data_IF_623186562859
#
_entry.id   IF_623186562859
#
_cell.length_a   1.000
_cell.length_b   1.000
_cell.length_c   1.000
_cell.angle_alpha   90.00
_cell.angle_beta   90.00
_cell.angle_gamma   90.00
#
_symmetry.space_group_name_H-M   'P 1'
#
loop_
_entity.id
_entity.type
_entity.pdbx_description
1 polymer ?
#
# COMPACT_ATOMS: atom_id res chain seq x y z
N UNK A 1 -49.37 18.59 10.97
CA UNK A 1 -48.49 18.61 11.63
C UNK A 1 -47.33 17.13 11.68
N UNK A 2 -46.72 16.84 10.26
CA UNK A 2 -45.70 15.92 10.59
C UNK A 2 -44.51 16.20 10.40
N UNK A 3 -43.45 16.33 11.15
CA UNK A 3 -42.32 16.40 11.73
C UNK A 3 -41.16 15.69 11.03
N UNK A 4 -41.22 16.45 9.58
CA UNK A 4 -39.71 16.09 9.11
C UNK A 4 -38.43 16.35 9.99
N UNK A 5 -37.84 14.84 10.67
CA UNK A 5 -36.96 14.64 10.85
C UNK A 5 -35.82 14.68 9.97
N UNK A 6 -35.21 15.87 9.23
CA UNK A 6 -34.15 16.21 8.84
C UNK A 6 -32.95 15.10 9.89
N UNK A 7 -32.17 14.38 9.36
CA UNK A 7 -31.56 13.34 9.69
C UNK A 7 -30.15 14.23 10.04
N UNK A 8 -29.42 15.43 10.23
CA UNK A 8 -28.05 16.03 10.19
C UNK A 8 -27.26 15.08 10.41
N UNK A 9 -26.74 14.35 9.91
CA UNK A 9 -25.20 13.80 9.72
C UNK A 9 -23.87 14.88 9.82
N UNK A 10 -23.82 14.87 10.82
CA UNK A 10 -22.06 15.82 11.23
C UNK A 10 -21.53 14.94 10.75
N UNK A 11 -21.19 15.07 9.49
CA UNK A 11 -19.67 14.68 9.36
C UNK A 11 -18.37 14.92 10.09
N UNK A 12 -17.45 14.65 10.61
CA UNK A 12 -16.06 14.95 11.47
C UNK A 12 -15.62 15.57 10.21
N UNK A 13 -14.78 16.50 10.99
CA UNK A 13 -13.99 17.33 9.85
C UNK A 13 -12.65 16.51 10.02
N UNK A 14 -12.47 15.12 10.78
CA UNK A 14 -10.89 14.41 10.82
C UNK A 14 -11.36 13.15 9.49
N UNK A 15 -12.30 12.97 9.25
CA UNK A 15 -12.10 11.73 8.58
C UNK A 15 -11.50 11.10 6.94
N UNK A 16 -11.36 12.12 7.02
CA UNK A 16 -10.62 12.45 4.95
C UNK A 16 -9.55 13.68 5.24
N UNK A 17 -8.66 12.73 4.58
CA UNK A 17 -7.57 14.18 4.53
C UNK A 17 -6.11 13.58 4.14
N UNK A 18 -5.43 14.32 4.33
CA UNK A 18 -3.51 13.78 4.29
C UNK A 18 -2.92 13.61 5.63
N UNK A 19 -2.68 12.53 6.50
CA UNK A 19 -2.46 12.08 7.63
C UNK A 19 -0.95 12.39 7.78
N UNK A 20 -0.50 12.94 8.17
CA UNK A 20 1.33 13.68 8.46
C UNK A 20 1.16 12.83 9.88
N UNK A 21 2.45 12.10 9.88
CA UNK A 21 3.18 11.92 11.69
C UNK A 21 4.46 12.72 11.35
N UNK A 22 4.50 13.65 12.42
CA UNK A 22 6.15 14.03 12.48
C UNK A 22 6.73 13.83 13.86
N UNK A 23 7.94 14.01 14.41
CA UNK A 23 8.45 14.38 15.69
C UNK A 23 9.20 15.94 15.55
N UNK A 24 9.54 16.58 16.59
CA UNK A 24 9.47 17.32 16.81
C UNK A 24 11.37 17.49 17.82
N UNK A 25 11.84 16.47 18.63
CA UNK A 25 12.16 16.08 19.42
C UNK A 25 12.92 14.35 19.35
N UNK A 26 12.76 13.73 18.24
CA UNK A 26 13.55 12.28 18.31
C UNK A 26 12.60 11.27 19.09
N UNK A 27 12.04 11.89 19.52
CA UNK A 27 11.11 10.60 20.83
C UNK A 27 10.06 10.54 20.89
N UNK A 28 9.04 12.00 20.29
CA UNK A 28 7.73 12.04 20.78
C UNK A 28 7.28 12.24 19.15
N UNK A 29 5.83 11.47 18.92
CA UNK A 29 5.65 11.66 17.70
C UNK A 29 3.89 12.77 17.65
N UNK A 30 3.50 13.67 16.73
CA UNK A 30 2.02 13.87 16.40
C UNK A 30 1.92 13.65 15.36
N UNK A 31 -0.12 14.28 15.22
CA UNK A 31 -0.55 13.90 13.85
C UNK A 31 -1.18 14.93 13.01
N UNK A 32 -0.84 15.06 12.07
CA UNK A 32 -1.04 16.80 11.53
C UNK A 32 -2.44 16.27 10.20
N UNK A 33 -3.62 16.42 10.18
CA UNK A 33 -4.43 16.28 9.16
C UNK A 33 -4.61 17.93 8.13
N UNK A 34 -4.71 17.11 6.42
CA UNK A 34 -5.20 18.15 5.69
C UNK A 34 -6.11 18.43 4.92
N UNK A 35 -6.81 19.11 4.76
CA UNK A 35 -8.01 18.78 3.32
C UNK A 35 -7.71 19.58 3.01
N UNK A 36 -8.14 19.29 1.73
CA UNK A 36 -7.81 20.04 0.45
C UNK A 36 -8.59 19.44 -0.68
N UNK A 37 -9.46 20.29 -1.68
CA UNK A 37 -10.03 19.84 -2.67
C UNK A 37 -9.27 18.77 -3.71
N UNK A 38 -8.43 18.99 -3.72
CA UNK A 38 -7.03 17.99 -4.90
C UNK A 38 -7.15 16.85 -4.46
N UNK A 39 -7.51 16.24 -3.07
CA UNK A 39 -7.30 15.14 -2.71
C UNK A 39 -7.91 14.42 -1.44
N UNK A 40 -8.96 15.31 -0.66
CA UNK A 40 -9.60 15.20 0.07
C UNK A 40 -11.36 14.80 -0.70
N UNK A 41 -11.78 13.80 -1.08
CA UNK A 41 -13.01 13.12 -1.56
C UNK A 41 -14.51 14.52 -0.78
N UNK A 42 -15.03 14.68 -1.48
CA UNK A 42 -16.17 15.58 -1.13
C UNK A 42 -15.97 16.97 -0.68
N UNK A 43 -14.35 17.43 -0.72
CA UNK A 43 -14.15 18.47 -0.35
C UNK A 43 -14.31 19.28 -1.13
N UNK A 44 -15.26 20.76 -0.63
CA UNK A 44 -15.49 21.68 -1.21
C UNK A 44 -15.52 23.19 -1.07
N UNK A 45 -14.48 22.97 0.11
CA UNK A 45 -14.14 24.39 1.29
C UNK A 45 -12.79 24.47 0.83
N UNK A 46 -12.91 25.91 1.74
CA UNK A 46 -11.17 25.93 1.62
C UNK A 46 -10.42 25.18 2.63
N UNK A 47 -8.58 25.15 1.75
CA UNK A 47 -8.00 24.19 2.70
C UNK A 47 -7.65 24.35 3.83
N UNK A 48 -8.03 23.35 4.88
CA UNK A 48 -8.15 22.75 6.36
C UNK A 48 -6.88 22.36 6.70
N UNK A 49 -5.89 22.95 8.03
CA UNK A 49 -5.01 21.86 8.48
C UNK A 49 -5.49 22.03 9.89
N UNK A 50 -5.16 20.93 10.40
CA UNK A 50 -5.32 20.27 12.17
C UNK A 50 -3.80 19.98 12.33
N UNK A 51 -3.21 20.55 12.61
CA UNK A 51 -1.82 20.49 13.77
C UNK A 51 -1.84 20.10 14.89
N UNK A 52 -0.84 19.20 14.96
CA UNK A 52 -0.38 18.91 16.81
C UNK A 52 -1.95 18.00 17.25
N UNK A 53 -2.54 17.36 16.57
CA UNK A 53 -4.18 17.00 16.76
C UNK A 53 -3.69 15.98 18.41
N UNK A 54 -3.09 15.32 18.36
CA UNK A 54 -2.47 14.38 19.66
C UNK A 54 -1.94 15.53 20.85
N UNK A 55 -1.19 16.56 20.64
CA UNK A 55 -1.00 17.75 21.72
C UNK A 55 -2.35 18.77 22.10
N UNK A 56 -3.22 18.28 21.20
CA UNK A 56 -4.61 19.57 21.55
C UNK A 56 -5.36 18.92 21.80
N UNK A 57 -5.68 17.20 21.79
CA UNK A 57 -6.57 16.41 22.45
C UNK A 57 -6.15 16.12 24.03
N UNK A 58 -4.77 16.04 24.02
CA UNK A 58 -4.35 15.09 25.34
C UNK A 58 -3.27 16.13 26.14
N UNK A 59 -3.14 17.10 25.61
CA UNK A 59 -2.36 18.17 26.53
C UNK A 59 -0.61 17.70 25.97
N UNK A 60 -0.30 16.84 25.07
CA UNK A 60 1.20 16.10 24.89
C UNK A 60 0.76 15.37 23.76
N UNK A 61 2.12 14.87 22.95
CA UNK A 61 2.40 14.21 21.75
C UNK A 61 2.06 12.60 22.24
N UNK A 62 2.23 12.04 21.51
CA UNK A 62 2.33 10.60 21.52
C UNK A 62 3.75 10.05 22.00
N UNK A 63 3.45 9.24 22.75
CA UNK A 63 4.90 8.62 23.64
C UNK A 63 5.51 7.92 22.68
N UNK A 64 6.70 7.79 21.82
CA UNK A 64 6.83 6.83 20.50
C UNK A 64 6.79 8.01 19.39
N UNK A 65 7.33 7.26 18.33
CA UNK A 65 8.06 7.49 17.07
C UNK A 65 6.62 6.90 16.10
N UNK A 66 5.95 7.24 15.33
CA UNK A 66 5.01 6.77 14.20
C UNK A 66 5.27 6.39 13.14
N UNK A 67 6.06 5.78 12.71
CA UNK A 67 6.86 5.94 11.89
C UNK A 67 6.20 4.50 9.99
N UNK A 68 5.43 4.24 10.49
CA UNK A 68 4.55 3.58 9.35
C UNK A 68 2.92 4.22 9.98
N UNK A 69 2.13 4.67 8.87
CA UNK A 69 0.42 4.79 9.08
C UNK A 69 -0.30 4.44 8.12
N UNK A 70 -1.15 3.17 8.48
CA UNK A 70 -1.79 2.62 7.77
C UNK A 70 -2.83 2.61 7.81
N UNK A 71 -4.11 3.37 7.01
CA UNK A 71 -5.47 3.68 7.02
C UNK A 71 -6.31 2.12 6.64
N UNK A 72 -7.24 1.87 7.79
CA UNK A 72 -8.31 1.02 7.89
C UNK A 72 -9.54 1.07 7.92
N UNK A 73 -10.60 0.93 7.59
CA UNK A 73 -11.51 0.30 7.95
C UNK A 73 -12.40 -0.73 8.64
N UNK A 74 -12.45 -0.85 9.88
CA UNK A 74 -13.63 -1.78 10.39
C UNK A 74 -14.86 -1.75 10.25
N UNK A 75 -15.36 -3.19 9.83
CA UNK A 75 -16.75 -2.96 9.53
C UNK A 75 -17.83 -3.07 7.81
N UNK A 76 -18.74 -3.31 7.65
CA UNK A 76 -19.24 -3.30 6.38
C UNK A 76 -20.59 -2.65 7.15
N UNK A 77 -21.16 -1.59 5.68
CA UNK A 77 -21.76 -0.77 5.57
C UNK A 77 -23.22 -0.82 6.32
N UNK A 78 -23.42 -1.94 6.86
CA UNK A 78 -24.70 -1.81 7.61
C UNK A 78 -24.43 -1.93 8.90
N UNK A 79 -23.30 -2.17 9.45
CA UNK A 79 -22.80 -1.76 10.68
C UNK A 79 -21.94 -1.25 11.34
N UNK A 80 -21.60 -0.93 12.82
CA UNK A 80 -20.56 0.25 12.90
C UNK A 80 -19.22 0.12 12.17
N UNK A 81 -19.10 1.06 11.46
CA UNK A 81 -18.09 1.75 10.60
C UNK A 81 -17.00 2.54 11.54
N UNK A 82 -15.92 1.98 12.22
CA UNK A 82 -14.53 2.43 12.03
C UNK A 82 -13.64 2.90 11.40
N UNK A 83 -13.72 4.11 10.63
CA UNK A 83 -12.41 4.44 10.25
C UNK A 83 -10.77 4.90 10.82
N UNK A 84 -10.03 3.80 11.16
CA UNK A 84 -8.87 4.02 11.71
C UNK A 84 -7.66 4.21 10.85
N UNK A 85 -6.19 4.67 11.26
CA UNK A 85 -4.99 4.42 11.22
C UNK A 85 -4.82 3.40 12.48
N UNK A 86 -3.78 2.71 11.83
CA UNK A 86 -2.88 1.79 12.26
C UNK A 86 -1.61 2.49 12.38
N UNK A 87 -0.72 2.00 13.44
CA UNK A 87 0.62 2.91 13.28
C UNK A 87 2.06 1.84 13.56
N UNK A 88 3.01 1.53 13.09
CA UNK A 88 3.80 0.92 13.35
C UNK A 88 5.11 2.28 13.85
N UNK A 89 5.28 1.64 15.21
CA UNK A 89 6.13 2.47 15.99
C UNK A 89 7.53 1.99 15.92
N UNK A 90 8.75 3.05 16.15
CA UNK A 90 9.84 2.80 15.72
C UNK A 90 10.92 2.08 16.82
N UNK A 91 9.84 0.99 17.55
CA UNK A 91 10.51 -0.33 18.07
C UNK A 91 9.51 -1.37 17.49
N UNK A 92 9.20 -1.54 16.62
CA UNK A 92 8.20 -2.45 15.92
C UNK A 92 7.14 -2.77 16.69
N UNK A 93 6.48 -1.98 17.16
CA UNK A 93 5.21 -2.33 17.74
C UNK A 93 3.92 -1.48 17.38
N UNK A 94 2.57 -1.82 17.59
CA UNK A 94 1.46 -1.43 17.05
C UNK A 94 1.00 -0.28 18.15
N UNK A 95 0.37 0.69 17.63
CA UNK A 95 -0.72 1.69 18.14
C UNK A 95 -1.78 1.43 16.84
N UNK A 96 -3.21 1.82 17.75
CA UNK A 96 -4.30 2.48 16.86
C UNK A 96 -5.24 3.63 17.34
N UNK A 97 -5.74 4.31 16.33
CA UNK A 97 -6.48 5.79 16.92
C UNK A 97 -7.66 6.04 15.59
N UNK A 98 -8.15 6.26 16.37
CA UNK A 98 -10.10 6.59 15.71
C UNK A 98 -9.86 7.42 14.76
N UNK A 99 -10.36 7.69 12.97
CA UNK A 99 -10.04 8.66 12.46
C UNK A 99 -10.95 9.62 12.84
N UNK A 100 -12.45 9.51 13.61
CA UNK A 100 -13.18 10.50 14.09
C UNK A 100 -12.86 11.59 14.77
N UNK A 101 -11.62 11.41 16.11
CA UNK A 101 -11.63 12.26 16.91
C UNK A 101 -9.90 11.69 17.28
N UNK A 102 -9.55 10.88 16.89
CA UNK A 102 -7.45 10.80 17.34
C UNK A 102 -7.57 10.09 18.40
N UNK A 103 -8.93 9.57 19.10
CA UNK A 103 -8.71 8.68 20.23
C UNK A 103 -7.76 7.48 19.63
N UNK A 104 -6.89 7.04 20.83
CA UNK A 104 -6.43 6.28 20.71
C UNK A 104 -7.03 5.14 21.62
N UNK A 105 -7.55 3.54 20.21
CA UNK A 105 -8.24 2.90 20.79
C UNK A 105 -7.56 1.09 20.46
N UNK A 106 -5.94 1.40 20.77
CA UNK A 106 -5.59 0.20 21.10
C UNK A 106 -4.04 0.06 20.75
N UNK A 107 -3.41 -0.53 21.97
CA UNK A 107 -2.18 -0.20 21.96
C UNK A 107 -1.15 -1.97 21.81
N UNK A 108 0.12 -2.28 21.78
CA UNK A 108 0.20 -3.27 21.10
C UNK A 108 0.37 -3.95 22.63
N UNK A 109 1.08 -3.59 24.12
CA UNK A 109 1.29 -4.32 24.91
C UNK A 109 -0.05 -5.03 25.65
N UNK A 110 -1.25 -4.18 25.41
CA UNK A 110 -2.49 -5.08 25.51
C UNK A 110 -3.06 -5.94 24.89
N UNK A 111 -4.40 -6.39 25.06
CA UNK A 111 -5.09 -7.09 24.30
C UNK A 111 -6.08 -6.91 23.33
N UNK A 112 -5.71 -5.19 22.94
CA UNK A 112 -6.32 -4.65 22.08
C UNK A 112 -6.42 -4.71 20.76
N UNK A 113 -5.08 -4.56 20.63
CA UNK A 113 -4.51 -5.59 18.86
C UNK A 113 -4.28 -6.56 18.63
N UNK A 114 -3.80 -7.39 19.53
CA UNK A 114 -3.07 -8.92 19.27
C UNK A 114 -3.70 -9.64 20.32
N UNK A 115 -4.61 -10.73 20.54
CA UNK A 115 -4.54 -11.74 21.72
C UNK A 115 -3.39 -12.93 21.76
N UNK A 116 -3.30 -12.92 22.86
CA UNK A 116 -2.38 -13.77 23.30
C UNK A 116 -1.07 -14.00 22.01
N UNK A 117 -0.40 -12.27 22.10
CA UNK A 117 1.01 -11.60 21.99
C UNK A 117 1.84 -12.82 22.20
N UNK A 118 2.45 -13.59 21.41
CA UNK A 118 4.09 -13.80 21.96
C UNK A 118 4.91 -12.92 22.44
N UNK A 119 5.57 -13.36 23.44
CA UNK A 119 6.55 -12.07 23.54
C UNK A 119 8.05 -11.63 23.06
N UNK A 120 8.28 -10.44 22.51
CA UNK A 120 9.45 -10.31 21.87
C UNK A 120 8.43 -10.25 20.32
N UNK A 121 7.40 -10.03 19.88
CA UNK A 121 6.74 -9.92 18.54
C UNK A 121 6.83 -8.19 18.07
N UNK A 122 7.80 -8.79 16.37
CA UNK A 122 7.54 -7.28 15.54
C UNK A 122 6.81 -7.04 14.85
N UNK A 123 6.39 -6.05 14.64
CA UNK A 123 5.84 -6.18 13.25
C UNK A 123 6.50 -5.11 12.18
N UNK A 124 6.33 -5.85 11.00
CA UNK A 124 7.50 -5.33 10.15
C UNK A 124 6.43 -4.23 9.17
N UNK A 125 5.67 -4.55 8.62
CA UNK A 125 4.98 -3.77 7.54
C UNK A 125 3.26 -4.33 7.95
N UNK A 126 2.26 -3.34 7.68
CA UNK A 126 0.55 -4.03 7.80
C UNK A 126 0.24 -3.26 6.32
N UNK A 127 -0.92 -4.09 5.82
CA UNK A 127 -1.59 -3.67 4.63
C UNK A 127 -2.94 -4.43 4.39
N UNK A 128 -3.81 -3.43 3.62
CA UNK A 128 -5.07 -4.27 3.38
C UNK A 128 -4.79 -4.89 1.90
N UNK A 129 -5.64 -6.13 2.48
CA UNK A 129 -5.52 -7.32 0.95
C UNK A 129 -6.74 -7.16 0.96
N UNK A 130 -7.30 -7.33 -0.10
CA UNK A 130 -8.77 -7.73 -0.49
C UNK A 130 -9.90 -7.28 1.13
N UNK A 131 -10.89 -7.96 1.50
CA UNK A 131 -11.42 -7.94 2.91
C UNK A 131 -10.45 -7.83 3.85
N UNK A 132 -9.45 -8.35 3.70
CA UNK A 132 -8.90 -8.60 5.44
C UNK A 132 -7.51 -7.20 5.22
N UNK A 133 -7.47 -7.37 6.51
CA UNK A 133 -6.06 -7.03 6.92
C UNK A 133 -5.12 -7.70 7.56
N UNK A 134 -4.27 -6.89 6.94
CA UNK A 134 -2.66 -8.30 7.27
C UNK A 134 -1.53 -7.30 8.18
N UNK A 135 -0.84 -7.90 9.12
CA UNK A 135 0.03 -7.35 9.72
C UNK A 135 1.60 -8.35 9.42
N UNK A 136 2.23 -8.20 8.70
CA UNK A 136 3.95 -8.87 8.90
C UNK A 136 4.95 -8.98 10.00
N UNK A 137 4.97 -10.23 10.42
CA UNK A 137 5.63 -9.85 11.91
C UNK A 137 6.82 -10.66 12.04
N UNK A 138 7.51 -10.49 12.74
CA UNK A 138 8.42 -11.76 13.28
C UNK A 138 8.26 -13.06 13.29
N UNK A 139 6.79 -13.21 13.75
CA UNK A 139 6.59 -14.83 13.65
C UNK A 139 5.40 -14.87 12.39
N UNK A 140 5.74 -15.10 11.31
CA UNK A 140 4.42 -14.75 10.15
C UNK A 140 3.87 -13.68 10.19
N UNK A 141 3.30 -13.86 8.80
CA UNK A 141 1.57 -13.19 8.32
C UNK A 141 0.99 -13.49 9.37
N UNK A 142 0.16 -12.10 10.11
CA UNK A 142 -1.44 -12.30 10.72
C UNK A 142 -2.56 -11.65 9.95
N UNK A 143 -3.48 -12.10 10.08
CA UNK A 143 -4.58 -11.63 9.00
C UNK A 143 -5.71 -11.55 10.16
N UNK A 144 -7.07 -10.89 9.90
CA UNK A 144 -7.73 -10.45 10.51
C UNK A 144 -8.92 -9.85 9.31
N UNK A 145 -10.57 -10.50 9.62
CA UNK A 145 -11.63 -9.97 8.41
C UNK A 145 -12.11 -8.87 9.27
N UNK A 146 -11.41 -7.39 8.57
CA UNK A 146 -11.86 -6.88 9.34
C UNK A 146 -13.32 -5.67 9.20
N UNK A 147 -14.35 -6.33 8.25
CA UNK A 147 -15.55 -6.52 8.35
C UNK A 147 -16.58 -6.95 9.64
N UNK A 148 -15.47 -7.97 10.81
CA UNK A 148 -16.16 -8.57 11.74
C UNK A 148 -15.59 -8.47 12.69
N UNK A 149 -14.06 -8.62 13.03
CA UNK A 149 -13.25 -8.56 13.40
C UNK A 149 -11.84 -7.64 13.69
N UNK A 150 -11.51 -6.96 14.96
CA UNK A 150 -10.76 -5.71 15.45
C UNK A 150 -9.85 -6.04 15.87
N UNK A 151 -8.92 -6.83 15.93
CA UNK A 151 -8.06 -7.72 16.76
C UNK A 151 -7.26 -9.27 15.99
N UNK A 152 -6.43 -9.50 16.11
CA UNK A 152 -5.58 -10.27 15.91
C UNK A 152 -5.65 -11.72 16.90
N UNK A 153 -5.50 -13.03 16.50
CA UNK A 153 -5.78 -13.56 17.35
C UNK A 153 -4.39 -14.79 17.49
N UNK A 154 -3.70 -14.70 16.25
CA UNK A 154 -2.53 -15.68 15.88
C UNK A 154 -2.15 -15.54 14.07
N UNK A 155 -1.25 -16.12 13.77
CA UNK A 155 -0.69 -16.42 12.62
C UNK A 155 -1.33 -17.23 11.55
N UNK A 156 -1.73 -16.66 10.19
CA UNK A 156 -2.45 -17.36 9.74
C UNK A 156 -2.18 -18.68 9.52
N UNK A 157 -2.79 -19.95 9.90
CA UNK A 157 -2.21 -21.00 9.70
C UNK A 157 -2.07 -21.68 8.67
N UNK A 158 -2.33 -21.07 6.91
CA UNK A 158 -1.87 -21.71 5.64
C UNK A 158 -0.61 -20.97 5.33
N UNK A 159 -0.34 -19.79 6.55
CA UNK A 159 1.10 -19.56 6.02
C UNK A 159 2.00 -19.43 7.61
N UNK A 160 1.73 -20.52 8.34
CA UNK A 160 2.76 -20.50 9.03
C UNK A 160 4.26 -21.16 9.22
N UNK A 161 4.64 -21.92 7.85
CA UNK A 161 5.47 -22.10 7.25
C UNK A 161 5.74 -21.14 6.24
N UNK A 162 5.77 -19.98 5.88
CA UNK A 162 6.43 -19.44 4.58
C UNK A 162 6.93 -18.26 5.35
N UNK A 163 8.02 -17.55 4.56
CA UNK A 163 8.81 -16.28 5.59
C UNK A 163 8.89 -15.45 4.18
N UNK A 164 7.96 -14.02 4.36
CA UNK A 164 8.35 -13.00 3.74
C UNK A 164 9.89 -11.98 3.63
N UNK A 165 10.48 -12.50 2.33
CA UNK A 165 11.54 -11.71 2.19
C UNK A 165 11.80 -10.67 2.23
N UNK A 166 12.61 -9.67 3.30
CA UNK A 166 12.54 -8.00 3.32
C UNK A 166 11.64 -7.10 3.41
N UNK A 167 10.59 -8.29 3.69
CA UNK A 167 9.07 -7.38 4.18
C UNK A 167 8.19 -7.29 2.61
N UNK A 168 8.53 -7.45 1.56
CA UNK A 168 8.03 -6.94 0.22
C UNK A 168 7.10 -8.10 0.01
N UNK A 169 5.49 -7.65 -0.34
CA UNK A 169 4.52 -7.98 -0.25
C UNK A 169 3.90 -7.79 -1.62
N UNK A 170 3.24 -8.44 -2.68
CA UNK A 170 2.70 -7.65 -3.62
C UNK A 170 0.84 -8.23 -2.82
N UNK A 171 0.03 -7.38 -3.01
CA UNK A 171 -1.06 -7.64 -2.57
C UNK A 171 -2.22 -7.11 -3.63
N UNK A 172 -3.22 -7.80 -3.49
CA UNK A 172 -4.59 -7.61 -4.36
C UNK A 172 -5.28 -6.32 -4.17
N UNK A 173 -5.66 -5.35 -4.60
CA UNK A 173 -6.50 -4.37 -3.63
C UNK A 173 -8.12 -4.97 -3.89
N UNK A 174 -8.65 -4.87 -3.52
CA UNK A 174 -10.27 -4.88 -3.62
C UNK A 174 -10.85 -4.21 -4.66
N UNK A 175 -11.18 -5.05 -5.74
CA UNK A 175 -11.41 -4.15 -7.04
C UNK A 175 -12.85 -4.63 -7.10
N UNK A 176 -13.54 -5.78 -6.58
CA UNK A 176 -15.06 -6.21 -6.78
C UNK A 176 -15.03 -6.52 -8.51
N UNK A 177 -14.17 -6.97 -9.05
CA UNK A 177 -14.23 -7.48 -10.22
C UNK A 177 -13.39 -8.89 -10.39
N UNK A 178 -14.33 -9.66 -9.45
CA UNK A 178 -14.54 -11.17 -9.87
C UNK A 178 -15.29 -11.30 -11.31
N UNK A 179 -14.50 -11.21 -12.23
CA UNK A 179 -15.07 -11.93 -13.37
C UNK A 179 -16.24 -13.27 -12.72
N UNK A 180 -16.83 -13.32 -13.01
CA UNK A 180 -18.45 -14.31 -12.59
C UNK A 180 -18.04 -15.80 -12.83
N UNK A 181 -16.52 -16.30 -12.68
CA UNK A 181 -16.31 -17.09 -12.68
C UNK A 181 -14.86 -17.90 -11.91
N UNK A 182 -14.73 -16.57 -10.77
CA UNK A 182 -14.01 -17.30 -10.17
C UNK A 182 -14.89 -17.42 -8.57
N UNK A 183 -14.24 -18.50 -8.30
CA UNK A 183 -14.96 -19.01 -6.75
C UNK A 183 -14.21 -18.22 -5.78
N UNK A 184 -14.27 -17.96 -4.66
CA UNK A 184 -13.92 -17.27 -3.67
C UNK A 184 -12.39 -18.00 -2.93
N UNK A 185 -12.32 -19.27 -3.04
CA UNK A 185 -11.12 -19.90 -3.40
C UNK A 185 -9.97 -19.79 -3.73
N UNK A 186 -10.20 -18.99 -5.53
CA UNK A 186 -9.35 -18.77 -6.61
C UNK A 186 -9.01 -17.93 -7.15
N UNK A 187 -9.54 -16.61 -6.11
CA UNK A 187 -9.17 -14.64 -6.03
C UNK A 187 -7.40 -14.99 -5.69
N UNK A 188 -6.88 -14.47 -5.89
CA UNK A 188 -5.24 -14.57 -5.60
C UNK A 188 -5.40 -13.09 -4.48
N UNK A 189 -4.86 -13.25 -3.71
CA UNK A 189 -4.80 -12.24 -2.49
C UNK A 189 -3.46 -11.24 -2.38
N UNK A 190 -2.22 -12.66 -2.28
CA UNK A 190 -1.38 -11.82 -1.75
C UNK A 190 -0.03 -12.73 -2.55
N UNK A 191 1.37 -12.27 -2.86
CA UNK A 191 2.10 -13.50 -3.38
C UNK A 191 3.45 -12.29 -2.52
N UNK A 192 4.16 -13.48 -2.11
CA UNK A 192 5.61 -12.54 -1.84
C UNK A 192 7.04 -13.65 -2.26
N UNK A 193 8.08 -13.36 -2.12
CA UNK A 193 9.36 -14.05 -2.02
C UNK A 193 9.59 -15.07 -0.81
N UNK A 194 9.90 -16.44 -1.00
CA UNK A 194 10.48 -16.89 0.01
C UNK A 194 12.20 -17.57 -0.46
N UNK A 195 13.23 -16.45 0.47
CA UNK A 195 14.01 -17.13 -0.12
C UNK A 195 14.73 -18.30 0.49
N UNK A 196 14.15 -19.40 1.56
CA UNK A 196 14.48 -20.15 1.47
C UNK A 196 13.90 -21.07 1.12
N UNK A 197 13.32 -21.23 0.36
CA UNK A 197 12.44 -21.96 -1.02
C UNK A 197 13.26 -21.58 -2.06
N UNK A 198 13.53 -20.26 -2.23
CA UNK A 198 13.69 -20.07 -3.62
C UNK A 198 13.00 -19.65 -4.98
N UNK A 199 11.90 -19.44 -3.86
CA UNK A 199 10.21 -19.20 -4.65
C UNK A 199 9.55 -18.06 -4.60
N UNK A 200 8.49 -17.61 -5.42
CA UNK A 200 7.17 -17.03 -4.99
C UNK A 200 6.44 -17.85 -4.77
N UNK A 201 5.78 -17.45 -3.57
CA UNK A 201 4.69 -17.82 -2.86
C UNK A 201 3.11 -17.22 -3.03
N UNK A 202 2.18 -17.67 -3.84
CA UNK A 202 1.08 -17.06 -4.27
C UNK A 202 -0.04 -17.83 -3.45
N UNK A 203 -0.35 -16.48 -2.97
CA UNK A 203 -2.37 -17.13 -1.91
C UNK A 203 -3.50 -16.84 -2.46
N UNK A 204 -4.24 -17.72 -3.03
CA UNK A 204 -5.62 -17.52 -3.19
C UNK A 204 -6.69 -17.42 -1.46
N UNK A 205 -7.68 -16.61 -2.05
CA UNK A 205 -8.50 -16.97 -0.95
C UNK A 205 -8.43 -16.73 0.63
N UNK A 206 -9.49 -16.02 1.25
CA UNK A 206 -9.34 -15.44 2.45
C UNK A 206 -9.48 -16.00 3.48
N UNK A 207 -9.11 -15.41 4.52
CA UNK A 207 -9.32 -16.39 6.45
C UNK A 207 -8.94 -17.69 5.98
N UNK A 208 -9.96 -18.64 6.38
CA UNK A 208 -9.92 -19.76 6.62
C UNK A 208 -9.82 -20.47 5.28
N UNK A 209 -9.93 -19.82 4.45
CA UNK A 209 -10.10 -21.11 3.33
C UNK A 209 -8.68 -20.41 1.91
N UNK A 210 -7.87 -19.66 2.57
CA UNK A 210 -6.52 -19.54 2.42
C UNK A 210 -5.71 -20.88 1.68
N UNK A 211 -5.67 -21.03 0.49
CA UNK A 211 -4.73 -21.38 -0.31
C UNK A 211 -3.44 -21.37 -0.40
N UNK A 212 -2.20 -21.74 -0.23
CA UNK A 212 -1.02 -21.18 -0.98
C UNK A 212 -0.79 -22.22 -2.29
N UNK A 213 -0.45 -21.15 -3.60
CA UNK A 213 -0.21 -22.12 -4.91
C UNK A 213 1.19 -21.55 -4.96
N UNK A 214 1.76 -22.36 -5.81
CA UNK A 214 2.55 -21.99 -7.12
C UNK A 214 2.45 -20.99 -8.63
N UNK A 215 3.70 -20.42 -9.04
CA UNK A 215 3.75 -20.18 -10.41
C UNK A 215 3.98 -20.84 -11.28
N UNK A 216 3.62 -21.89 -12.51
CA UNK A 216 3.71 -22.39 -13.30
C UNK A 216 5.26 -21.54 -14.00
N UNK A 217 6.21 -21.77 -13.85
CA UNK A 217 7.27 -21.40 -14.82
C UNK A 217 7.27 -21.77 -16.51
N UNK A 218 8.26 -20.74 -16.97
CA UNK A 218 8.14 -20.11 -18.47
C UNK A 218 9.45 -20.53 -18.88
N UNK A 219 10.11 -20.17 -20.47
CA UNK A 219 11.21 -20.06 -21.11
C UNK A 219 11.99 -18.72 -20.35
N UNK A 220 11.45 -17.87 -19.64
CA UNK A 220 11.99 -16.90 -19.40
C UNK A 220 12.77 -16.42 -17.48
N UNK A 221 11.67 -17.19 -17.27
CA UNK A 221 12.03 -18.10 -15.51
C UNK A 221 11.33 -18.66 -14.86
N UNK A 222 12.04 -19.73 -14.01
CA UNK A 222 11.12 -20.32 -13.17
C UNK A 222 10.82 -20.05 -11.76
N UNK A 223 9.66 -19.61 -11.68
CA UNK A 223 9.32 -18.99 -10.22
C UNK A 223 9.90 -19.44 -8.96
N UNK A 224 9.93 -20.81 -9.22
CA UNK A 224 10.26 -21.91 -8.17
C UNK A 224 11.48 -22.69 -8.21
N UNK A 225 12.79 -21.41 -8.55
CA UNK A 225 14.08 -21.86 -8.69
C UNK A 225 14.80 -20.61 -9.19
N UNK A 226 14.28 -19.51 -7.69
CA UNK A 226 15.38 -18.14 -7.87
C UNK A 226 15.94 -18.82 -6.66
N UNK A 227 17.50 -18.94 -6.59
CA UNK A 227 18.22 -18.65 -5.60
C UNK A 227 19.04 -17.67 -5.47
N UNK A 228 19.61 -17.11 -4.44
CA UNK A 228 20.40 -15.76 -4.28
C UNK A 228 19.76 -14.32 -4.70
N UNK A 229 18.36 -14.40 -4.32
CA UNK A 229 17.47 -13.67 -4.42
C UNK A 229 17.45 -12.48 -2.93
N UNK A 230 16.64 -10.98 -3.23
CA UNK A 230 16.19 -10.14 -2.43
C UNK A 230 15.25 -9.54 -2.60
N UNK A 231 13.97 -9.32 -2.25
CA UNK A 231 12.75 -8.77 -2.86
C UNK A 231 12.89 -7.43 -2.69
N UNK A 232 12.84 -6.47 -3.36
CA UNK A 232 13.03 -4.76 -3.21
C UNK A 232 11.72 -4.29 -3.05
N UNK A 233 11.20 -4.25 -3.77
CA UNK A 233 9.76 -3.61 -4.29
C UNK A 233 8.70 -4.49 -5.43
N UNK A 234 7.04 -4.40 -4.33
CA UNK A 234 6.31 -5.13 -5.45
C UNK A 234 5.20 -4.07 -6.04
N UNK A 235 4.44 -4.71 -6.51
CA UNK A 235 3.10 -4.14 -6.94
C UNK A 235 1.91 -5.20 -7.48
N UNK A 236 0.70 -5.29 -6.98
CA UNK A 236 -0.33 -5.56 -7.88
C UNK A 236 -1.14 -4.30 -9.29
N UNK A 237 -1.40 -4.69 -10.43
CA UNK A 237 -1.77 -3.50 -10.95
C UNK A 237 -3.52 -3.67 -10.58
N UNK A 238 -4.10 -2.63 -10.62
CA UNK A 238 -5.44 -2.06 -10.71
C UNK A 238 -6.44 -2.89 -11.03
N UNK A 239 -6.07 -3.46 -12.14
CA UNK A 239 -6.77 -4.06 -13.30
C UNK A 239 -6.65 -5.61 -13.07
N UNK A 240 -5.77 -6.20 -11.66
CA UNK A 240 -5.30 -7.45 -11.34
C UNK A 240 -4.33 -8.22 -12.82
N UNK A 241 -4.45 -7.41 -14.03
CA UNK A 241 -3.56 -8.29 -15.11
C UNK A 241 -2.11 -8.57 -14.59
N UNK A 242 -1.68 -8.12 -13.77
CA UNK A 242 -0.10 -7.90 -13.38
C UNK A 242 0.38 -8.24 -12.35
N UNK A 243 1.27 -8.87 -11.97
CA UNK A 243 2.48 -9.12 -10.65
C UNK A 243 3.70 -8.62 -10.82
N UNK A 244 3.95 -7.76 -10.24
CA UNK A 244 5.72 -7.10 -10.53
C UNK A 244 6.40 -7.19 -9.34
N UNK A 245 7.25 -7.70 -9.62
CA UNK A 245 8.61 -7.83 -8.58
C UNK A 245 9.98 -7.21 -9.12
N UNK A 246 10.45 -6.04 -8.03
CA UNK A 246 12.07 -6.00 -8.20
C UNK A 246 12.41 -7.11 -7.44
N UNK A 247 13.25 -7.66 -8.51
CA UNK A 247 14.58 -8.66 -7.35
C UNK A 247 15.92 -7.82 -7.16
N UNK A 248 16.77 -8.10 -6.61
CA UNK A 248 18.33 -8.31 -6.07
C UNK A 248 18.94 -9.53 -6.28
N UNK A 249 19.99 -9.51 -7.70
CA UNK A 249 20.33 -10.77 -7.06
C UNK A 249 21.54 -10.66 -6.00
N UNK A 250 22.06 -11.22 -5.17
CA UNK A 250 22.53 -11.49 -3.95
C UNK A 250 24.55 -11.46 -4.26
N UNK A 251 24.28 -12.02 -5.47
CA UNK A 251 25.64 -12.82 -6.35
C UNK A 251 26.56 -12.15 -7.21
N UNK A 252 25.84 -10.60 -7.78
CA UNK A 252 26.43 -9.69 -8.34
C UNK A 252 26.03 -8.40 -8.24
N UNK A 253 25.04 -8.53 -7.30
CA UNK A 253 24.19 -6.92 -6.88
C UNK A 253 23.52 -6.52 -8.19
N UNK A 254 23.05 -7.43 -9.07
CA UNK A 254 22.00 -6.95 -10.22
C UNK A 254 20.53 -6.58 -9.98
N UNK A 255 19.88 -5.64 -10.81
CA UNK A 255 18.67 -6.19 -10.39
C UNK A 255 17.68 -6.15 -11.75
N UNK A 256 16.69 -7.19 -11.34
CA UNK A 256 15.55 -7.69 -12.36
C UNK A 256 13.87 -7.11 -12.08
N UNK A 257 13.50 -6.74 -13.13
CA UNK A 257 12.22 -6.71 -12.77
C UNK A 257 11.29 -8.19 -13.28
N UNK A 258 10.70 -9.07 -12.50
CA UNK A 258 10.03 -10.12 -12.43
C UNK A 258 8.44 -9.43 -12.62
N UNK A 259 7.78 -10.22 -13.89
CA UNK A 259 6.33 -10.57 -13.56
C UNK A 259 5.71 -11.66 -14.26
N UNK A 260 4.52 -11.47 -13.40
CA UNK A 260 3.21 -12.66 -13.37
C UNK A 260 2.37 -12.26 -13.67
N UNK A 261 1.37 -13.53 -14.31
CA UNK A 261 0.07 -13.26 -14.55
C UNK A 261 -0.85 -14.18 -13.44
N UNK A 262 -2.18 -13.36 -13.19
CA UNK A 262 -2.44 -14.50 -11.99
C UNK A 262 -3.53 -15.29 -12.96
N UNK A 263 -4.16 -16.56 -11.85
CA UNK A 263 -5.17 -17.52 -12.41
C UNK A 263 -5.79 -16.67 -13.00
N UNK A 264 -6.69 -17.42 -13.92
CA UNK A 264 -8.21 -16.96 -14.91
C UNK A 264 -8.85 -18.47 -14.44
N UNK A 265 -9.92 -18.07 -13.92
CA UNK A 265 -11.17 -19.30 -13.78
C UNK A 265 -11.78 -19.32 -15.33
N UNK A 266 -11.96 -20.87 -15.33
CA UNK A 266 -13.01 -21.31 -16.34
C UNK A 266 -14.59 -20.73 -16.96
N UNK A 267 -14.30 -19.78 -17.85
CA UNK A 267 -15.95 -19.52 -18.30
C UNK A 267 -16.75 -20.51 -19.02
N UNK A 268 -17.93 -20.15 -19.16
CA UNK A 268 -18.95 -20.86 -19.44
C UNK A 268 -19.99 -20.33 -19.13
N UNK A 269 -21.08 -21.63 -19.74
CA UNK A 269 -22.94 -21.40 -19.64
C UNK A 269 -23.26 -22.53 -19.40
N UNK A 270 -24.32 -22.33 -18.34
CA UNK A 270 -25.40 -23.92 -18.81
C UNK A 270 -26.19 -23.67 -19.95
N UNK A 271 -25.92 -24.46 -20.27
CA UNK A 271 -27.35 -25.37 -21.95
C UNK A 271 -28.01 -26.56 -21.04
N UNK A 272 -29.44 -26.11 -20.18
CA UNK A 272 -29.93 -27.09 -19.67
C UNK A 272 -28.90 -27.75 -18.05
N UNK A 273 -28.79 -28.54 -18.37
CA UNK A 273 -28.11 -29.43 -16.86
C UNK A 273 -26.72 -29.60 -17.17
N UNK A 274 -25.93 -29.01 -18.24
CA UNK A 274 -24.53 -28.88 -18.62
C UNK A 274 -24.28 -27.68 -19.05
N UNK A 275 -22.89 -27.90 -18.30
CA UNK A 275 -22.18 -26.59 -18.17
C UNK A 275 -21.18 -26.80 -19.45
N UNK A 276 -21.46 -25.78 -20.39
CA UNK A 276 -20.29 -25.52 -21.91
C UNK A 276 -19.29 -24.78 -21.63
N UNK A 277 -18.25 -24.76 -21.48
CA UNK A 277 -17.17 -23.86 -21.67
C UNK A 277 -17.03 -23.08 -22.70
N UNK A 278 -16.65 -21.71 -22.50
CA UNK A 278 -16.66 -21.02 -23.83
C UNK A 278 -15.04 -20.63 -23.66
N UNK A 279 -14.48 -20.51 -22.33
CA UNK A 279 -12.51 -20.38 -22.26
C UNK A 279 -12.14 -21.32 -20.79
N UNK A 280 -11.17 -22.20 -21.22
CA UNK A 280 -10.34 -22.95 -20.28
C UNK A 280 -9.81 -22.21 -19.26
N UNK A 281 -10.12 -22.46 -18.06
CA UNK A 281 -8.90 -21.89 -16.73
C UNK A 281 -7.50 -22.03 -17.44
N UNK A 282 -7.05 -20.70 -16.94
CA UNK A 282 -5.46 -20.92 -17.27
C UNK A 282 -4.59 -20.02 -15.85
N UNK A 283 -3.72 -21.38 -15.45
CA UNK A 283 -3.11 -21.01 -14.55
C UNK A 283 -2.16 -19.54 -14.35
N UNK A 284 -1.94 -19.48 -12.84
CA UNK A 284 -1.05 -18.40 -12.44
C UNK A 284 0.52 -18.73 -12.84
N UNK A 285 1.45 -17.73 -13.47
CA UNK A 285 1.87 -18.08 -14.62
C UNK A 285 3.36 -17.11 -14.21
N UNK A 286 4.49 -17.41 -14.40
CA UNK A 286 5.97 -16.46 -15.00
C UNK A 286 5.26 -15.79 -16.21
N UNK A 287 5.53 -14.50 -16.48
CA UNK A 287 5.44 -13.73 -17.85
C UNK A 287 6.71 -13.25 -18.24
N UNK A 288 7.47 -12.30 -17.86
CA UNK A 288 8.82 -11.47 -18.53
C UNK A 288 9.50 -11.17 -16.91
N UNK A 289 11.16 -11.46 -17.30
CA UNK A 289 11.92 -10.76 -16.92
C UNK A 289 12.71 -9.51 -17.10
N UNK A 290 12.95 -8.17 -16.90
CA UNK A 290 13.51 -7.40 -17.46
C UNK A 290 14.58 -7.33 -16.78
N UNK A 291 15.82 -7.47 -17.11
CA UNK A 291 17.58 -7.18 -16.96
C UNK A 291 17.37 -5.41 -16.39
N UNK A 292 17.74 -4.63 -14.87
CA UNK A 292 18.14 -3.31 -15.20
C UNK A 292 19.72 -2.86 -15.52
N UNK A 293 19.77 -2.37 -16.60
CA UNK A 293 21.09 -1.71 -16.76
C UNK A 293 21.89 -1.09 -15.94
N UNK A 294 23.21 -1.21 -15.48
CA UNK A 294 24.33 -0.26 -14.63
C UNK A 294 24.21 0.78 -13.75
N UNK A 295 23.36 1.71 -15.25
CA UNK A 295 22.36 3.40 -14.75
C UNK A 295 21.75 3.15 -13.92
N UNK A 296 20.90 2.14 -14.31
CA UNK A 296 19.80 1.58 -12.78
C UNK A 296 19.99 0.95 -11.54
N UNK A 297 21.11 0.14 -11.78
CA UNK A 297 21.50 -0.37 -10.81
C UNK A 297 22.26 0.56 -9.84
N UNK A 298 23.00 1.69 -10.56
CA UNK A 298 23.48 2.65 -9.49
C UNK A 298 22.21 3.98 -8.57
N UNK A 299 21.57 3.54 -9.19
CA UNK A 299 19.72 4.82 -8.41
C UNK A 299 19.46 3.67 -7.71
N UNK A 300 19.09 2.45 -7.68
CA UNK A 300 18.34 1.19 -6.49
C UNK A 300 19.47 1.22 -5.89
N UNK A 301 20.67 1.56 -5.87
CA UNK A 301 21.79 1.08 -4.18
C UNK A 301 21.62 2.12 -3.42
N UNK A 302 20.73 3.60 -4.12
CA UNK A 302 21.11 4.97 -3.61
C UNK A 302 19.60 5.50 -3.00
N UNK A 303 18.54 4.26 -2.98
CA UNK A 303 16.93 4.55 -3.39
C UNK A 303 16.89 4.62 -1.51
N UNK A 304 16.03 5.86 -1.53
CA UNK A 304 15.33 6.07 -0.04
C UNK A 304 13.80 5.52 -0.32
N UNK A 305 13.30 5.75 -1.11
CA UNK A 305 11.88 4.90 -2.06
C UNK A 305 12.05 4.48 -2.87
N UNK A 306 11.01 2.75 -3.23
CA UNK A 306 10.95 2.26 -4.45
C UNK A 306 9.73 2.06 -4.59
N UNK A 307 9.02 2.26 -5.59
CA UNK A 307 7.50 2.26 -5.80
C UNK A 307 7.16 2.12 -7.11
N UNK A 308 6.13 0.61 -7.93
CA UNK A 308 5.94 1.20 -9.08
C UNK A 308 4.53 2.12 -9.28
N UNK A 309 4.19 2.42 -10.07
CA UNK A 309 2.98 2.40 -10.57
C UNK A 309 2.07 1.40 -10.78
N UNK A 310 1.07 1.61 -10.69
CA UNK A 310 -0.47 0.24 -10.58
C UNK A 310 -0.69 0.37 -11.46
N UNK A 311 -0.95 1.35 -12.51
CA UNK A 311 -1.44 1.18 -13.99
C UNK A 311 -0.50 1.33 -14.93
N UNK A 312 0.43 1.23 -15.14
CA UNK A 312 2.00 1.37 -16.03
C UNK A 312 2.97 0.73 -15.76
N UNK A 313 4.00 0.47 -16.64
CA UNK A 313 4.91 -0.68 -16.84
C UNK A 313 6.41 0.32 -16.55
N UNK A 314 6.01 0.95 -14.87
CA UNK A 314 6.66 2.20 -14.61
C UNK A 314 7.45 2.26 -13.21
N UNK A 315 8.65 1.94 -12.78
CA UNK A 315 9.11 1.88 -11.30
C UNK A 315 9.62 3.43 -10.94
N UNK A 316 9.59 4.30 -10.11
CA UNK A 316 9.87 5.28 -9.48
C UNK A 316 10.97 4.77 -8.51
N UNK A 317 12.07 5.41 -8.90
CA UNK A 317 13.51 5.37 -7.97
C UNK A 317 13.42 6.70 -7.19
N UNK A 318 13.65 6.68 -5.64
CA UNK A 318 13.98 8.24 -5.39
C UNK A 318 15.26 8.03 -4.60
N UNK A 319 16.24 8.59 -4.79
CA UNK A 319 17.37 8.66 -3.77
C UNK A 319 17.12 10.20 -3.17
N UNK A 320 18.03 10.84 -2.36
CA UNK A 320 17.83 12.00 -1.35
C UNK A 320 17.95 13.63 -2.33
N UNK A 321 18.20 13.22 -3.75
CA UNK A 321 18.72 13.95 -5.04
C UNK A 321 17.53 14.37 -5.62
N UNK A 322 16.84 13.56 -5.67
CA UNK A 322 15.89 13.41 -7.01
C UNK A 322 14.88 12.13 -6.95
N UNK A 323 14.12 11.75 -8.12
CA UNK A 323 12.78 10.97 -8.22
C UNK A 323 12.76 10.75 -9.67
N UNK A 324 13.85 9.22 -9.83
CA UNK A 324 13.86 9.02 -11.38
C UNK A 324 13.11 7.79 -11.23
N UNK A 325 13.03 7.23 -13.34
CA UNK A 325 11.97 6.60 -13.71
C UNK A 325 12.77 5.40 -14.04
N UNK A 326 12.35 3.99 -14.11
CA UNK A 326 12.72 2.82 -14.75
C UNK A 326 11.27 2.41 -15.56
N UNK A 327 11.62 2.27 -17.08
CA UNK A 327 10.67 1.51 -17.67
C UNK A 327 10.51 0.38 -17.99
N UNK A 328 10.05 -0.64 -17.90
CA UNK A 328 9.73 -1.99 -18.12
C UNK A 328 8.61 -2.15 -19.12
N UNK A 329 8.56 -3.55 -19.97
CA UNK A 329 7.58 -4.07 -21.21
C UNK A 329 8.10 -3.68 -22.35
N UNK A 330 8.93 -3.12 -23.05
CA UNK A 330 9.49 -3.57 -24.08
C UNK A 330 10.98 -3.84 -23.92
N UNK A 331 10.99 -5.30 -24.89
CA UNK A 331 12.19 -5.96 -25.31
C UNK A 331 12.34 -6.82 -23.63
N UNK A 332 13.61 -7.14 -23.31
CA UNK A 332 14.00 -7.84 -22.33
C UNK A 332 14.89 -7.21 -21.25
N UNK A 333 15.17 -5.64 -21.80
CA UNK A 333 15.72 -4.74 -20.78
C UNK A 333 14.90 -3.38 -20.63
N UNK A 334 14.97 -2.65 -19.51
CA UNK A 334 14.27 -1.93 -18.82
C UNK A 334 15.28 -0.70 -19.11
N UNK A 335 14.55 0.44 -19.57
CA UNK A 335 14.90 1.80 -19.78
C UNK A 335 14.95 2.54 -18.85
N UNK A 336 16.16 3.09 -18.12
CA UNK A 336 16.64 3.87 -17.56
C UNK A 336 16.59 5.56 -17.83
N UNK A 337 15.74 6.01 -17.01
CA UNK A 337 15.81 7.41 -16.96
C UNK A 337 16.93 8.10 -15.90
N UNK A 338 17.98 8.94 -16.67
CA UNK A 338 19.30 9.25 -15.53
C UNK A 338 18.90 10.44 -15.27
N UNK A 339 17.94 11.17 -16.11
CA UNK A 339 17.55 12.90 -15.95
C UNK A 339 16.20 12.49 -14.68
N UNK A 340 16.34 13.09 -13.60
CA UNK A 340 15.70 13.71 -12.43
C UNK A 340 14.06 14.23 -13.25
N UNK A 341 12.86 13.29 -12.71
CA UNK A 341 11.60 13.70 -13.09
C UNK A 341 11.42 14.79 -12.17
N UNK A 342 11.77 15.00 -11.02
CA UNK A 342 11.95 15.97 -9.61
C UNK A 342 13.31 15.92 -8.82
N UNK A 343 13.34 17.53 -8.64
CA UNK A 343 14.50 17.26 -7.43
C UNK A 343 14.17 18.29 -6.59
N UNK A 344 14.06 18.32 -5.14
CA UNK A 344 14.29 18.86 -3.90
C UNK A 344 14.65 20.79 -4.17
N UNK A 345 13.88 21.51 -3.34
CA UNK A 345 14.26 22.88 -3.47
C UNK A 345 15.92 22.65 -3.12
N UNK A 346 16.74 24.21 -3.48
CA UNK A 346 18.20 23.97 -3.08
C UNK A 346 18.18 24.11 -1.60
N UNK A 347 19.42 23.15 -1.08
CA UNK A 347 19.24 22.96 0.63
C UNK A 347 18.40 22.06 1.44
N UNK A 348 17.51 21.11 0.36
CA UNK A 348 16.22 20.28 0.85
C UNK A 348 17.15 19.11 0.38
N UNK A 349 16.50 17.65 1.31
CA UNK A 349 17.00 16.51 0.52
C UNK A 349 15.49 15.81 0.88
N UNK A 350 15.03 14.93 -0.49
CA UNK A 350 14.25 13.73 -0.04
C UNK A 350 14.19 12.58 0.88
N UNK A 351 13.24 12.48 1.54
CA UNK A 351 13.34 11.59 3.04
C UNK A 351 12.03 10.41 2.53
N UNK A 352 11.44 10.60 1.86
CA UNK A 352 10.62 9.10 1.51
C UNK A 352 9.77 9.87 0.14
N UNK A 353 9.43 8.68 -0.84
CA UNK A 353 8.21 9.39 -1.85
C UNK A 353 7.46 8.15 -2.05
N UNK A 354 6.18 8.22 -1.93
CA UNK A 354 5.22 7.42 -2.38
C UNK A 354 4.18 7.76 -3.53
N UNK A 355 3.90 6.56 -4.32
CA UNK A 355 2.15 6.52 -5.05
C UNK A 355 0.63 7.75 -4.15
N UNK A 356 0.29 9.01 -4.19
CA UNK A 356 -0.61 9.12 -3.86
C UNK A 356 -1.61 8.43 -4.33
N UNK A 357 -2.86 7.68 -3.55
CA UNK A 357 -3.63 6.64 -3.46
C UNK A 357 -4.58 7.44 -2.27
N UNK A 358 -6.10 8.03 -2.94
CA UNK A 358 -6.96 8.32 -1.92
C UNK A 358 -7.34 6.73 -0.58
N UNK A 359 -7.55 7.77 0.35
CA UNK A 359 -7.89 6.61 1.22
C UNK A 359 -9.00 5.09 1.21
N UNK A 360 -9.73 5.94 0.74
CA UNK A 360 -10.46 4.68 0.66
C UNK A 360 -10.09 3.37 -0.25
N UNK A 361 -9.50 3.82 -1.73
CA UNK A 361 -8.86 3.34 -2.62
C UNK A 361 -7.80 2.09 -1.51
N UNK A 362 -7.10 2.71 -0.69
CA UNK A 362 -6.52 1.50 0.07
C UNK A 362 -6.88 0.78 0.91
N UNK A 363 -8.33 1.14 1.40
CA UNK A 363 -9.05 0.29 1.70
C UNK A 363 -10.07 -1.15 1.27
N UNK A 364 -10.22 -0.04 -0.29
CA UNK A 364 -11.49 -1.28 -0.77
C UNK A 364 -11.63 0.05 -2.40
N UNK A 365 -11.12 -0.23 -3.59
CA UNK A 365 -10.79 0.16 -4.53
C UNK A 365 -11.97 -0.20 -5.26
N UNK A 366 -13.33 -0.85 -5.18
CA UNK A 366 -14.60 -1.39 -5.79
C UNK A 366 -14.97 -0.37 -5.43
N UNK A 367 -15.35 0.86 -4.35
CA UNK A 367 -15.82 1.89 -4.17
C UNK A 367 -15.73 2.88 -4.80
N UNK A 368 -14.39 2.79 -5.96
CA UNK A 368 -14.12 3.96 -6.60
C UNK A 368 -13.88 3.57 -8.06
N UNK A 369 -13.38 2.42 -8.27
CA UNK A 369 -12.85 2.38 -9.92
C UNK A 369 -13.56 0.63 -10.05
N UNK A 370 -14.12 0.17 -9.45
CA UNK A 370 -15.15 -1.14 -9.70
C UNK A 370 -16.35 -1.14 -10.70
N UNK A 371 -16.88 -2.29 -10.62
CA UNK A 371 -17.87 -2.17 -11.53
C UNK A 371 -19.77 -1.11 -11.23
N UNK A 372 -19.45 -1.03 -10.07
CA UNK A 372 -20.37 0.13 -9.64
C UNK A 372 -20.00 1.60 -8.39
N UNK A 373 -18.94 2.07 -8.73
CA UNK A 373 -18.30 2.92 -7.80
C UNK A 373 -19.78 3.50 -7.16
N UNK A 374 -19.11 3.62 -5.72
CA UNK A 374 -19.95 4.69 -5.17
C UNK A 374 -19.11 5.66 -3.98
N UNK A 375 -18.07 6.00 -4.18
CA UNK A 375 -17.12 6.99 -4.11
C UNK A 375 -16.28 7.17 -5.32
N UNK A 376 -16.59 9.35 -5.33
CA UNK A 376 -15.89 9.64 -6.33
C UNK A 376 -14.21 9.46 -6.76
N UNK A 377 -13.95 9.01 -7.82
CA UNK A 377 -12.26 9.19 -7.99
C UNK A 377 -11.56 10.58 -8.00
N UNK A 378 -10.85 11.21 -7.03
CA UNK A 378 -10.10 12.43 -7.27
C UNK A 378 -9.45 12.51 -8.23
N UNK A 379 -9.23 13.52 -8.56
CA UNK A 379 -8.27 13.63 -9.87
C UNK A 379 -6.46 13.17 -9.93
N UNK A 380 -6.38 12.88 -8.43
CA UNK A 380 -4.95 12.65 -8.48
C UNK A 380 -4.52 11.26 -8.16
N UNK A 381 -5.62 10.52 -7.62
CA UNK A 381 -6.02 9.32 -7.54
C UNK A 381 -5.10 8.42 -8.28
N UNK A 382 -3.66 7.72 -7.96
CA UNK A 382 -3.27 6.94 -8.61
C UNK A 382 -2.46 8.27 -9.86
N UNK A 383 -2.27 9.28 -9.48
CA UNK A 383 -1.94 10.28 -10.72
C UNK A 383 -0.88 11.52 -10.05
N UNK A 384 -0.42 11.05 -8.76
CA UNK A 384 0.22 12.16 -8.15
C UNK A 384 1.34 11.28 -7.50
N UNK A 385 2.50 11.76 -7.00
CA UNK A 385 3.34 11.15 -5.87
C UNK A 385 3.63 12.03 -4.47
N UNK A 386 3.01 11.53 -3.35
CA UNK A 386 3.86 12.34 -1.80
C UNK A 386 5.30 12.41 -2.18
N UNK A 387 5.77 13.16 -1.64
CA UNK A 387 7.37 13.64 -1.80
C UNK A 387 7.47 14.17 -0.02
N UNK A 388 8.32 13.83 0.82
CA UNK A 388 8.67 14.54 1.72
C UNK A 388 10.20 14.93 1.86
N UNK A 389 10.25 16.13 2.17
CA UNK A 389 11.86 16.71 1.59
C UNK A 389 11.66 17.46 3.15
N UNK A 390 13.60 17.71 3.61
CA UNK A 390 13.98 18.13 4.92
C UNK A 390 15.03 18.54 4.84
N UNK A 391 15.06 19.90 5.38
CA UNK A 391 16.33 21.14 5.32
C UNK A 391 16.95 20.69 6.66
N UNK A 392 16.74 20.42 7.25
CA UNK A 392 17.63 20.68 9.00
C UNK A 392 16.49 19.14 9.70
N UNK A 393 17.29 18.87 10.67
CA UNK A 393 16.96 17.47 11.48
C UNK A 393 15.21 17.81 11.76
N UNK A 394 15.03 19.17 11.92
CA UNK A 394 13.34 19.36 12.70
C UNK A 394 12.54 20.29 11.54
N UNK A 395 12.67 20.47 10.44
CA UNK A 395 12.32 21.09 9.58
C UNK A 395 12.17 20.67 8.24
N UNK A 396 10.76 19.94 7.90
CA UNK A 396 10.49 19.13 7.08
C UNK A 396 9.21 19.33 6.69
N UNK A 397 9.20 19.32 4.94
CA UNK A 397 7.76 19.81 4.14
C UNK A 397 6.89 18.15 3.64
N UNK A 398 5.94 18.26 3.15
CA UNK A 398 5.20 17.24 2.25
C UNK A 398 4.76 18.25 1.13
N UNK A 399 5.06 17.69 0.00
CA UNK A 399 4.39 17.66 -1.14
C UNK A 399 3.84 16.58 -1.95
N UNK A 400 3.00 16.93 -2.70
CA UNK A 400 2.26 16.50 -4.02
C UNK A 400 1.69 16.68 -4.71
N UNK A 401 2.87 15.87 -5.58
CA UNK A 401 3.53 16.78 -7.38
C UNK A 401 2.28 15.14 -8.03
N UNK A 402 1.60 16.42 -9.57
CA UNK A 402 0.61 15.39 -10.19
C UNK A 402 1.80 15.06 -11.30
N UNK A 403 1.47 13.93 -11.78
CA UNK A 403 1.94 13.07 -12.95
C UNK A 403 1.43 13.61 -14.15
N UNK A 404 1.88 14.45 -15.61
CA UNK A 404 1.27 15.20 -16.20
C UNK A 404 1.36 13.80 -17.69
N UNK A 405 2.65 12.86 -17.46
CA UNK A 405 2.87 11.93 -18.21
C UNK A 405 3.21 10.68 -17.81
N UNK A 406 1.90 10.17 -17.91
CA UNK A 406 1.70 8.87 -17.13
C UNK A 406 2.80 7.67 -17.56
N UNK A 407 2.84 7.35 -18.80
CA UNK A 407 3.62 6.74 -19.64
C UNK A 407 5.31 6.96 -19.57
N UNK A 408 5.76 8.22 -19.01
CA UNK A 408 7.18 8.37 -18.87
C UNK A 408 7.39 8.79 -17.24
N UNK A 409 6.57 8.61 -16.52
CA UNK A 409 6.44 9.28 -15.21
C UNK A 409 6.44 10.72 -14.59
N UNK A 410 6.66 11.73 -16.10
CA UNK A 410 6.98 12.77 -15.74
C UNK A 410 5.88 13.54 -14.78
N UNK A 411 6.30 14.50 -13.49
CA UNK A 411 5.93 15.00 -12.76
C UNK A 411 5.93 16.39 -13.31
N UNK A 412 4.91 17.24 -12.15
CA UNK A 412 4.63 18.80 -13.21
C UNK A 412 4.53 19.35 -11.50
N UNK A 413 6.11 19.86 -11.03
CA UNK A 413 6.69 20.21 -9.53
C UNK A 413 6.02 22.03 -9.39
N UNK A 414 5.37 22.77 -10.96
CA UNK A 414 4.38 24.26 -10.78
C UNK A 414 3.13 23.58 -10.09
N UNK A 415 2.44 22.19 -10.27
CA UNK A 415 1.59 22.29 -9.87
C UNK A 415 1.40 21.52 -8.65
N UNK A 416 2.65 21.53 -7.68
CA UNK A 416 2.84 20.36 -6.65
C UNK A 416 1.91 21.97 -5.29
N UNK A 417 0.77 20.72 -4.52
CA UNK A 417 1.17 21.21 -3.39
C UNK A 417 1.66 21.32 -2.11
N UNK A 418 2.34 22.04 -1.34
CA UNK A 418 3.28 22.01 -0.83
C UNK A 418 2.87 22.13 0.52
N UNK A 419 3.64 21.97 1.69
CA UNK A 419 3.24 22.07 2.90
C UNK A 419 4.20 21.80 4.05
N UNK A 420 4.57 23.05 5.07
CA UNK A 420 5.63 23.24 5.85
C UNK A 420 5.09 23.22 7.24
N UNK A 421 5.95 23.58 7.97
CA UNK A 421 5.78 23.77 9.35
C UNK A 421 6.03 22.54 10.31
N UNK A 422 6.17 21.08 9.74
CA UNK A 422 6.27 19.93 10.53
C UNK A 422 8.09 20.09 11.12
N UNK A 423 8.22 18.83 11.93
CA UNK A 423 9.75 18.16 12.13
C UNK A 423 9.84 17.20 11.13
N UNK A 424 10.66 16.43 12.10
CA UNK A 424 11.03 15.38 11.50
C UNK A 424 10.29 14.41 10.70
N UNK A 425 9.65 14.40 9.42
CA UNK A 425 8.60 14.09 9.15
C UNK A 425 8.57 12.03 9.13
N UNK A 426 7.66 11.45 10.04
CA UNK A 426 8.43 9.94 10.00
C UNK A 426 7.24 8.74 8.91
N UNK A 427 6.20 9.81 8.64
CA UNK A 427 5.18 8.74 7.67
C UNK A 427 4.11 9.37 7.47
N UNK A 428 3.65 9.46 5.89
CA UNK A 428 2.37 10.40 5.60
C UNK A 428 1.24 9.10 5.10
N UNK A 429 0.04 9.65 5.38
CA UNK A 429 -0.90 8.44 4.77
C UNK A 429 -2.27 9.62 4.57
N UNK A 430 -3.12 8.58 3.62
CA UNK A 430 -4.46 9.25 3.30
C UNK A 430 -5.78 8.29 4.20
N UNK A 431 -6.09 9.58 4.76
CA UNK A 431 -7.44 8.54 5.63
C UNK A 431 -9.09 8.99 3.97
N UNK A 432 -9.99 8.28 4.52
CA UNK A 432 -10.91 8.74 3.45
C UNK A 432 -12.84 7.85 4.09
N UNK A 433 -13.36 8.89 4.09
CA UNK A 433 -14.84 8.57 4.36
C UNK A 433 -15.82 8.29 3.38
#
# INVERSE_FOLDING_TARGET
>A
NILNIEKIYVQSTFLDGLLISDTQNGTTSDLTLINNQAFTVNYNKDEQIFRKILTSLNGQPFNGLMQTLVYEVMGYGSSIQTNQVWTILGDATLARFNCLDYTQNGQFEDQSLIIDKPNGLQVLSAFQSHSNFYINTSNNLYTLASSTVNRFSGPAGALSSYKVNNNVIAYSPNTGHVSNSLSGADQQHLTFYDKERASFITCNGSGQFMQVKSFDANNNFDPNKLPNQTAISAVVFEDMSQIVFLMKDDTNGTYSIYTFSRYIGEEGHYDGDNWIVTSPSQPASARNKYTIPSEGTALLDKAISIFFSNRNLLLYVTTTDGIYTINYGAGSTATVSTTAKYTPQSGEIITKAKMYQQGLYNYNCNLIVGDNPTVPQTEWNNKAIIVTTQSSEYEGKVHIIPITQVASGTLDPSKAKTYDGFGKILDVTTTGY
#
